data_IF_273285884780
#
_entry.id   IF_273285884780
#
_cell.length_a   1.000
_cell.length_b   1.000
_cell.length_c   1.000
_cell.angle_alpha   90.00
_cell.angle_beta   90.00
_cell.angle_gamma   90.00
#
_symmetry.space_group_name_H-M   'P 1'
#
loop_
_entity.id
_entity.type
_entity.pdbx_description
1 polymer ?
#
# COMPACT_ATOMS: atom_id res chain seq x y z
N UNK A 1 -2.97 -18.54 -13.25
CA UNK A 1 -2.90 -17.09 -12.39
C UNK A 1 -2.32 -17.32 -11.29
N UNK A 2 -1.07 -16.67 -11.11
CA UNK A 2 -0.53 -16.58 -9.76
C UNK A 2 -1.41 -15.98 -8.52
N UNK A 3 -0.86 -16.56 -7.55
CA UNK A 3 -1.80 -16.28 -6.05
C UNK A 3 -2.19 -14.20 -6.09
N UNK A 4 -3.11 -14.35 -5.26
CA UNK A 4 -3.39 -12.75 -5.57
C UNK A 4 -2.19 -11.81 -4.54
N UNK A 5 -1.77 -10.54 -4.99
CA UNK A 5 -1.33 -10.13 -4.37
C UNK A 5 -1.60 -8.67 -3.47
N UNK A 6 -1.29 -8.08 -2.46
CA UNK A 6 -1.33 -6.78 -2.23
C UNK A 6 0.09 -6.31 -1.79
N UNK A 7 -0.30 -5.14 -2.66
CA UNK A 7 0.88 -4.13 -2.37
C UNK A 7 0.67 -2.98 -1.43
N UNK A 8 2.32 -2.57 -0.84
CA UNK A 8 2.38 -1.80 -0.17
C UNK A 8 3.28 -0.34 -0.58
N UNK A 9 3.23 0.50 -0.26
CA UNK A 9 3.88 1.90 -1.33
C UNK A 9 4.08 2.64 -0.43
N UNK A 10 4.74 3.57 -0.21
CA UNK A 10 4.96 4.86 0.66
C UNK A 10 5.80 5.76 0.83
N UNK A 11 6.05 6.98 1.22
CA UNK A 11 7.36 7.44 1.37
C UNK A 11 8.47 6.91 2.41
N UNK A 12 9.79 7.12 1.74
CA UNK A 12 10.91 6.01 2.58
C UNK A 12 10.30 6.59 4.26
N UNK A 13 10.74 5.81 4.91
CA UNK A 13 10.97 6.05 6.82
C UNK A 13 9.00 6.18 7.13
N UNK A 14 8.79 5.99 5.87
CA UNK A 14 6.67 6.05 6.50
C UNK A 14 6.06 5.58 7.62
N UNK A 15 7.47 3.69 7.93
CA UNK A 15 6.80 2.91 8.66
C UNK A 15 6.12 1.58 8.13
N UNK A 16 7.10 1.53 7.21
CA UNK A 16 5.67 0.82 5.94
C UNK A 16 6.19 -1.16 6.49
N UNK A 17 7.48 -1.40 6.81
CA UNK A 17 8.27 -2.48 7.42
C UNK A 17 7.39 -2.35 8.74
N UNK A 18 7.46 -1.96 10.01
CA UNK A 18 6.93 -1.90 10.79
C UNK A 18 4.83 -2.15 11.07
N UNK A 19 4.28 -1.84 10.10
CA UNK A 19 2.90 -1.92 9.58
C UNK A 19 3.06 -3.18 8.85
N UNK A 20 3.54 -3.92 7.86
CA UNK A 20 3.44 -5.12 7.51
C UNK A 20 3.90 -6.39 8.39
N UNK A 21 4.92 -5.95 9.13
CA UNK A 21 5.27 -7.00 10.58
C UNK A 21 3.89 -7.09 11.87
N UNK A 22 3.19 -5.92 11.56
CA UNK A 22 2.04 -6.13 12.48
C UNK A 22 1.00 -6.99 12.10
N UNK A 23 0.54 -6.57 10.78
CA UNK A 23 -0.17 -6.85 9.87
C UNK A 23 -0.32 -8.99 9.89
N UNK A 24 1.15 -9.13 10.20
CA UNK A 24 1.21 -10.44 10.03
C UNK A 24 1.57 -11.10 11.23
N UNK A 25 1.74 -10.57 11.90
CA UNK A 25 2.21 -10.73 13.41
C UNK A 25 3.79 -11.36 13.39
N UNK A 26 4.48 -11.40 12.76
CA UNK A 26 5.72 -11.50 12.13
C UNK A 26 6.60 -10.44 12.19
N UNK A 27 7.74 -10.89 12.88
CA UNK A 27 9.14 -9.90 12.69
C UNK A 27 9.89 -9.80 11.88
N UNK A 28 9.80 -10.73 10.95
CA UNK A 28 10.19 -10.60 9.56
C UNK A 28 9.69 -11.57 8.53
N UNK A 29 9.21 -11.34 7.66
CA UNK A 29 8.43 -12.47 6.49
C UNK A 29 9.75 -12.62 5.73
N UNK A 30 9.44 -14.03 4.88
CA UNK A 30 10.33 -14.94 4.59
C UNK A 30 10.11 -14.20 2.83
N UNK A 31 10.90 -14.26 2.46
CA UNK A 31 10.84 -13.42 0.54
C UNK A 31 11.26 -14.19 -0.02
N UNK A 32 10.64 -14.40 -1.16
CA UNK A 32 9.89 -15.56 -2.33
C UNK A 32 11.16 -14.67 -3.42
N UNK A 33 11.15 -13.41 -3.58
CA UNK A 33 11.83 -13.44 -4.68
C UNK A 33 12.10 -12.03 -5.01
N UNK A 34 12.52 -11.28 -6.13
CA UNK A 34 12.98 -10.39 -5.90
C UNK A 34 12.87 -9.60 -7.58
N UNK A 35 12.95 -8.37 -8.04
CA UNK A 35 13.33 -7.83 -9.68
C UNK A 35 14.56 -8.10 -9.61
N UNK A 36 15.15 -8.78 -10.66
CA UNK A 36 16.76 -8.87 -10.78
C UNK A 36 17.13 -7.82 -11.86
N UNK A 37 18.19 -7.27 -11.81
CA UNK A 37 18.64 -6.43 -12.67
C UNK A 37 18.21 -5.10 -11.87
N UNK A 38 17.55 -4.46 -11.23
CA UNK A 38 17.31 -2.92 -11.47
C UNK A 38 17.94 -2.01 -9.67
N UNK A 39 17.94 -1.12 -9.62
CA UNK A 39 18.82 -0.58 -8.44
C UNK A 39 17.51 -0.62 -7.49
N UNK A 40 16.66 -0.28 -7.69
CA UNK A 40 15.02 -0.45 -6.82
C UNK A 40 14.83 -1.75 -7.39
N UNK A 41 14.04 -2.29 -6.52
CA UNK A 41 13.47 -3.63 -6.16
C UNK A 41 12.30 -3.77 -6.03
N UNK A 42 11.07 -4.63 -6.58
CA UNK A 42 9.88 -5.24 -5.60
C UNK A 42 10.44 -6.35 -4.92
N UNK A 43 10.00 -6.75 -3.63
CA UNK A 43 10.01 -7.79 -2.61
C UNK A 43 8.80 -8.09 -2.45
N UNK A 44 9.04 -9.49 -2.73
CA UNK A 44 7.64 -10.39 -2.78
C UNK A 44 8.01 -11.82 -1.48
N UNK A 45 6.87 -11.49 -0.59
CA UNK A 45 6.52 -12.30 0.61
C UNK A 45 5.72 -13.29 0.32
N UNK A 46 5.50 -14.57 0.50
CA UNK A 46 4.38 -15.34 0.26
C UNK A 46 3.44 -15.36 1.85
N UNK A 47 2.18 -15.48 1.76
CA UNK A 47 1.00 -15.34 3.06
C UNK A 47 0.63 -17.23 2.76
N UNK A 48 1.59 -18.10 3.15
CA UNK A 48 1.00 -19.64 3.04
C UNK A 48 0.51 -20.16 1.84
N UNK A 49 1.13 -19.53 0.43
CA UNK A 49 0.83 -19.55 -0.45
C UNK A 49 -1.16 -19.33 -0.96
N UNK A 50 -1.67 -18.76 -0.04
CA UNK A 50 -2.77 -17.88 -0.14
C UNK A 50 -2.57 -16.66 -0.90
N UNK A 51 -1.93 -15.72 -0.54
CA UNK A 51 -1.43 -14.54 -0.69
C UNK A 51 0.14 -13.90 -1.11
N UNK A 52 0.26 -13.29 -2.19
CA UNK A 52 1.34 -12.48 -2.02
C UNK A 52 1.67 -10.83 -1.32
N UNK A 53 2.21 -10.38 -0.50
CA UNK A 53 2.53 -9.31 -0.17
C UNK A 53 3.58 -8.91 -1.28
N UNK A 54 3.59 -7.40 -1.70
CA UNK A 54 4.41 -6.91 -2.78
C UNK A 54 5.04 -5.65 -2.13
N UNK A 55 6.41 -5.72 -1.24
CA UNK A 55 7.03 -4.27 -0.77
C UNK A 55 7.54 -3.36 -2.08
N UNK A 56 6.70 -2.49 -1.99
CA UNK A 56 7.60 -1.62 -2.96
C UNK A 56 8.52 -0.59 -2.06
N UNK A 57 9.29 -0.16 -3.39
CA UNK A 57 10.91 0.60 -2.66
C UNK A 57 10.02 2.04 -2.27
N UNK A 58 10.56 2.67 -1.52
CA UNK A 58 10.53 3.77 -0.84
C UNK A 58 10.38 4.85 -1.82
N UNK A 59 9.54 5.83 -1.73
CA UNK A 59 9.87 7.37 -2.59
C UNK A 59 9.74 8.51 -1.61
N UNK A 60 9.81 9.56 -2.33
CA UNK A 60 10.07 11.13 -1.76
C UNK A 60 11.88 11.44 -0.74
N UNK A 61 12.26 10.87 -1.17
CA UNK A 61 13.88 11.20 -0.79
C UNK A 61 14.03 12.60 -1.42
N UNK A 62 14.19 13.96 -0.15
CA UNK A 62 14.72 14.66 -0.53
C UNK A 62 15.86 15.22 -1.30
N UNK A 63 16.95 13.63 -1.09
CA UNK A 63 17.99 14.30 -1.69
C UNK A 63 18.57 13.38 -2.81
N UNK A 64 17.87 12.44 -3.39
CA UNK A 64 17.28 11.40 -4.18
C UNK A 64 17.71 12.30 -5.59
N UNK A 65 18.68 12.26 -6.52
CA UNK A 65 18.81 12.65 -7.76
C UNK A 65 16.98 11.89 -8.72
N UNK A 66 17.35 13.23 -9.43
CA UNK A 66 15.92 13.11 -10.51
C UNK A 66 15.88 11.18 -11.21
N UNK A 67 17.19 11.00 -11.25
CA UNK A 67 17.32 8.90 -11.85
C UNK A 67 16.57 8.35 -10.99
N UNK A 68 16.73 8.58 -9.41
CA UNK A 68 15.68 7.39 -8.63
C UNK A 68 14.57 7.83 -9.10
N UNK A 69 13.91 8.58 -8.86
CA UNK A 69 12.54 9.13 -9.08
C UNK A 69 11.47 8.59 -9.95
N UNK A 70 12.52 8.72 -11.09
CA UNK A 70 12.48 8.40 -12.59
C UNK A 70 11.99 6.58 -12.56
N UNK A 71 13.06 6.00 -11.82
CA UNK A 71 13.30 4.46 -11.84
C UNK A 71 12.36 4.14 -10.81
N UNK A 72 11.94 4.81 -9.65
CA UNK A 72 10.54 4.60 -8.86
C UNK A 72 9.51 4.26 -9.64
N UNK A 73 9.28 5.56 -10.77
CA UNK A 73 8.16 5.70 -11.47
C UNK A 73 8.22 4.24 -12.86
N UNK A 74 8.96 4.69 -13.14
CA UNK A 74 9.46 3.25 -14.65
C UNK A 74 8.98 1.56 -13.65
N UNK A 75 9.67 1.30 -12.60
CA UNK A 75 9.20 0.06 -11.67
C UNK A 75 7.78 -0.24 -11.70
N UNK A 76 7.08 0.95 -10.79
CA UNK A 76 5.71 0.97 -10.62
C UNK A 76 5.13 0.81 -11.89
N UNK A 77 5.21 1.41 -13.01
CA UNK A 77 4.80 0.99 -14.45
C UNK A 77 4.78 -0.39 -15.07
N UNK A 78 6.20 -0.65 -15.00
CA UNK A 78 5.98 -1.94 -15.44
C UNK A 78 5.19 -3.06 -14.52
N UNK A 79 5.63 -2.78 -13.16
CA UNK A 79 4.58 -3.73 -12.00
C UNK A 79 3.09 -3.66 -12.30
N UNK A 80 2.86 -2.50 -12.24
CA UNK A 80 1.26 -2.19 -12.29
C UNK A 80 0.30 -2.73 -13.61
N UNK A 81 1.51 -2.55 -14.69
CA UNK A 81 0.78 -2.75 -15.79
C UNK A 81 -0.11 -3.69 -15.92
N UNK A 82 -1.17 -3.92 -16.30
CA UNK A 82 -1.97 -5.15 -16.78
C UNK A 82 -1.62 -6.41 -15.52
N UNK A 83 -1.41 -6.31 -14.49
CA UNK A 83 -1.44 -7.40 -13.26
C UNK A 83 -2.70 -7.91 -13.07
N UNK A 84 -2.92 -8.91 -13.48
CA UNK A 84 -3.93 -9.33 -12.80
C UNK A 84 -4.37 -9.99 -11.40
N UNK A 85 -3.28 -10.09 -11.05
CA UNK A 85 -3.39 -10.36 -9.59
C UNK A 85 -2.86 -9.70 -8.68
N UNK A 86 -2.78 -8.45 -8.85
CA UNK A 86 -2.84 -7.37 -8.31
C UNK A 86 -4.04 -6.82 -7.82
N UNK A 87 -4.66 -6.61 -6.46
CA UNK A 87 -5.60 -6.37 -5.87
C UNK A 87 -5.59 -5.14 -5.87
N UNK A 88 -4.85 -4.58 -4.90
CA UNK A 88 -5.22 -3.53 -4.29
C UNK A 88 -3.70 -2.68 -3.67
N UNK A 89 -3.47 -1.65 -3.85
CA UNK A 89 -1.96 -1.05 -3.36
C UNK A 89 -2.48 -0.46 -2.07
N UNK A 90 -1.62 -0.72 -1.00
CA UNK A 90 -1.99 0.61 0.08
C UNK A 90 -0.39 1.81 0.08
N UNK A 91 -1.00 2.76 0.06
CA UNK A 91 -0.16 3.97 -0.36
C UNK A 91 -0.35 4.42 1.60
N UNK A 92 0.84 3.90 1.65
CA UNK A 92 1.22 4.61 3.17
C UNK A 92 1.78 6.10 3.52
N UNK A 93 0.67 6.67 4.53
CA UNK A 93 0.93 8.16 4.72
C UNK A 93 1.44 8.54 6.41
N UNK A 94 2.35 8.66 6.33
CA UNK A 94 2.79 9.66 7.64
C UNK A 94 1.76 10.49 8.51
N UNK A 95 0.72 9.99 9.46
CA UNK A 95 -0.62 10.53 10.01
C UNK A 95 0.30 11.72 10.55
N UNK A 96 1.19 11.81 11.50
CA UNK A 96 1.16 13.76 11.69
C UNK A 96 1.39 14.84 10.71
N UNK A 97 1.81 13.95 9.54
CA UNK A 97 1.60 15.09 8.16
C UNK A 97 0.68 15.39 7.52
N UNK A 98 0.04 14.22 6.77
CA UNK A 98 -1.09 13.69 5.88
C UNK A 98 -0.56 13.79 4.40
N UNK A 99 -0.99 13.90 3.85
CA UNK A 99 -0.74 13.85 1.59
C UNK A 99 -0.17 14.60 1.40
N UNK A 100 1.31 14.45 1.06
CA UNK A 100 2.11 15.61 0.13
C UNK A 100 2.59 15.35 -0.98
N UNK A 101 3.06 16.13 -1.29
CA UNK A 101 3.18 16.34 -3.01
C UNK A 101 3.48 15.19 -3.51
N UNK A 102 4.39 14.35 -3.25
CA UNK A 102 5.30 13.09 -3.47
C UNK A 102 3.74 11.94 -3.41
N UNK A 103 3.46 12.39 -2.67
CA UNK A 103 1.95 11.26 -2.31
C UNK A 103 0.88 10.98 -3.49
N UNK A 104 0.38 12.70 -3.61
CA UNK A 104 -0.22 13.22 -5.16
C UNK A 104 0.30 12.41 -5.96
N UNK A 105 1.87 12.64 -6.24
CA UNK A 105 2.30 12.44 -7.70
C UNK A 105 2.14 10.81 -7.83
N UNK A 106 2.55 10.05 -6.67
CA UNK A 106 2.42 8.66 -6.82
C UNK A 106 0.74 8.08 -7.42
N UNK A 107 -0.13 8.65 -6.52
CA UNK A 107 -1.47 8.69 -6.89
C UNK A 107 -2.28 9.22 -8.07
N UNK A 108 -1.23 9.71 -8.81
CA UNK A 108 -1.85 9.97 -10.31
C UNK A 108 -1.20 9.55 -10.99
N UNK A 109 0.02 8.37 -11.02
CA UNK A 109 0.51 7.31 -11.64
C UNK A 109 -0.20 6.01 -11.56
N UNK A 110 -1.00 5.92 -10.29
CA UNK A 110 -1.65 4.43 -10.18
C UNK A 110 -3.13 4.77 -10.69
N UNK A 111 -3.97 6.15 -10.83
CA UNK A 111 -4.81 6.85 -11.44
C UNK A 111 -4.74 6.42 -12.55
N UNK A 112 -3.53 6.62 -13.37
CA UNK A 112 -3.35 6.71 -14.98
C UNK A 112 -3.31 5.12 -15.15
N UNK A 113 -2.75 4.37 -14.32
CA UNK A 113 -2.87 2.85 -14.53
C UNK A 113 -3.71 2.02 -14.46
N UNK A 114 -4.88 2.92 -13.77
CA UNK A 114 -6.21 2.09 -13.57
C UNK A 114 -6.45 1.22 -12.38
N UNK A 115 -4.84 1.80 -11.06
CA UNK A 115 -4.82 0.55 -10.47
C UNK A 115 -5.68 0.93 -9.27
N UNK A 116 -6.23 0.27 -8.47
CA UNK A 116 -7.12 0.11 -7.07
C UNK A 116 -6.04 0.74 -6.23
N UNK A 117 -6.22 1.60 -5.39
CA UNK A 117 -5.31 1.73 -4.20
C UNK A 117 -5.74 2.51 -3.20
N UNK A 118 -6.00 1.98 -1.62
CA UNK A 118 -6.25 2.97 -0.51
C UNK A 118 -5.32 3.45 0.19
N UNK A 119 -5.17 4.70 0.89
CA UNK A 119 -4.76 4.88 1.41
C UNK A 119 -4.75 4.96 3.21
N UNK A 120 -3.51 4.22 4.16
CA UNK A 120 -3.70 4.05 5.40
C UNK A 120 -2.34 5.07 5.91
N UNK A 121 -3.05 5.83 6.55
CA UNK A 121 -2.22 6.48 7.90
C UNK A 121 -1.73 5.85 8.83
N UNK A 122 -0.56 6.39 8.68
CA UNK A 122 0.82 5.06 9.98
C UNK A 122 0.34 6.33 11.35
N UNK A 123 1.62 5.65 12.40
CA UNK A 123 1.81 6.21 13.23
C UNK A 123 0.78 7.49 14.09
N UNK A 124 -0.23 6.57 13.91
CA UNK A 124 -1.40 7.35 14.27
C UNK A 124 -1.29 7.34 16.07
N UNK A 125 -0.48 6.93 16.86
CA UNK A 125 -0.16 6.87 18.23
C UNK A 125 0.39 8.13 19.18
N UNK A 126 1.28 8.77 17.48
CA UNK A 126 1.90 10.24 17.48
C UNK A 126 0.78 11.43 16.60
N UNK A 127 -0.54 11.32 16.61
CA UNK A 127 -1.07 12.25 16.34
C UNK A 127 -1.90 12.08 17.54
N UNK A 128 -2.39 13.67 17.94
CA UNK A 128 -3.45 13.44 19.47
C UNK A 128 -4.77 13.35 19.06
N UNK A 129 -5.25 13.11 20.02
CA UNK A 129 -6.63 12.48 20.02
C UNK A 129 -7.85 13.14 19.70
N UNK A 130 -7.72 14.32 19.82
CA UNK A 130 -8.37 15.31 19.36
C UNK A 130 -8.08 16.13 17.43
N UNK A 131 -7.38 15.27 17.08
CA UNK A 131 -6.75 15.66 15.94
C UNK A 131 -6.76 14.69 15.08
N UNK A 132 -7.03 13.51 15.67
CA UNK A 132 -6.96 12.29 14.50
C UNK A 132 -8.32 11.77 13.01
N UNK A 133 -9.84 12.42 13.64
CA UNK A 133 -10.61 12.99 12.75
C UNK A 133 -10.16 13.87 11.72
N UNK A 134 -9.82 15.13 12.13
CA UNK A 134 -9.26 16.08 10.87
C UNK A 134 -8.46 15.76 10.36
N UNK A 135 -7.63 14.34 10.71
CA UNK A 135 -6.37 14.27 10.00
C UNK A 135 -7.18 13.21 8.84
N UNK A 136 -8.01 12.38 9.67
CA UNK A 136 -8.66 11.40 8.05
C UNK A 136 -9.25 11.97 7.75
N UNK A 137 -10.10 13.27 8.08
CA UNK A 137 -11.68 14.38 7.19
C UNK A 137 -10.43 14.83 5.81
N UNK A 138 -9.16 15.62 6.33
CA UNK A 138 -8.20 15.83 5.21
C UNK A 138 -7.49 14.69 4.43
N UNK A 139 -7.19 13.78 4.46
CA UNK A 139 -7.11 12.71 4.31
C UNK A 139 -8.08 12.74 2.70
N UNK A 140 -9.52 12.64 3.14
CA UNK A 140 -10.34 12.30 2.54
C UNK A 140 -10.73 12.90 1.38
N UNK A 141 -10.35 13.80 1.91
CA UNK A 141 -10.74 15.81 0.80
C UNK A 141 -9.47 15.51 -0.15
N UNK A 142 -8.22 15.17 0.68
CA UNK A 142 -7.24 15.20 -0.71
C UNK A 142 -7.57 13.96 -1.82
N UNK A 143 -8.33 13.18 -1.84
CA UNK A 143 -8.12 11.32 -2.66
C UNK A 143 -9.45 11.87 -3.16
N UNK A 144 -10.43 13.22 -3.11
CA UNK A 144 -11.36 13.15 -4.40
C UNK A 144 -10.99 13.49 -5.27
N UNK A 145 -10.02 14.30 -5.51
CA UNK A 145 -9.44 14.07 -6.99
C UNK A 145 -8.63 13.16 -7.96
N UNK A 146 -8.75 12.06 -7.04
CA UNK A 146 -8.22 10.53 -7.35
C UNK A 146 -9.18 9.73 -7.85
N UNK A 147 -9.42 9.37 -9.06
CA UNK A 147 -10.50 8.41 -9.64
C UNK A 147 -10.03 7.33 -9.12
N UNK A 148 -9.02 5.96 -8.83
CA UNK A 148 -8.91 5.15 -8.47
C UNK A 148 -8.72 4.83 -6.87
N UNK A 149 -8.97 5.62 -6.23
CA UNK A 149 -8.19 6.10 -4.85
C UNK A 149 -9.81 5.15 -4.27
N UNK A 150 -9.91 4.36 -3.22
CA UNK A 150 -10.51 3.71 -2.43
C UNK A 150 -11.34 4.90 -1.27
N UNK A 151 -12.93 5.29 -1.34
CA UNK A 151 -12.94 6.37 -0.29
C UNK A 151 -13.32 5.86 1.00
N UNK A 152 -12.01 5.31 1.41
CA UNK A 152 -12.57 5.11 3.38
C UNK A 152 -10.55 5.22 3.60
N UNK A 153 -10.46 5.82 4.34
CA UNK A 153 -8.89 6.21 5.17
C UNK A 153 -8.92 5.40 6.28
N UNK A 154 -7.34 4.07 6.62
CA UNK A 154 -7.73 4.18 8.11
C UNK A 154 -6.41 4.61 8.48
N UNK A 155 -6.51 4.96 10.28
CA UNK A 155 -5.68 5.17 10.85
C UNK A 155 -5.27 4.31 11.94
N UNK A 156 -3.88 4.18 11.12
CA UNK A 156 -3.30 3.06 12.07
C UNK A 156 -1.80 3.06 13.35
N UNK A 157 -1.74 2.15 13.72
CA UNK A 157 -0.50 2.39 14.80
C UNK A 157 0.21 1.19 14.87
N UNK A 158 1.14 1.13 14.41
CA UNK A 158 2.16 -0.80 14.29
C UNK A 158 2.37 -0.59 15.87
N UNK A 159 2.64 0.55 17.07
CA UNK A 159 2.85 -0.02 18.11
C UNK A 159 2.54 -0.03 18.74
N UNK A 160 0.78 0.65 18.91
CA UNK A 160 -0.12 0.30 19.59
C UNK A 160 -1.43 -1.07 19.25
N UNK A 161 -1.10 -1.30 17.78
CA UNK A 161 -2.02 -1.78 17.09
C UNK A 161 -3.38 -0.97 16.97
N UNK A 162 -3.36 -0.09 16.62
CA UNK A 162 -4.70 0.43 17.00
C UNK A 162 -5.00 0.50 15.49
N UNK A 163 -6.12 0.39 14.80
CA UNK A 163 -6.42 0.34 13.17
C UNK A 163 -5.86 -0.88 12.55
N UNK A 164 -5.04 -1.98 13.12
CA UNK A 164 -4.46 -3.55 12.31
C UNK A 164 -5.78 -3.97 12.35
N UNK A 165 -6.11 -4.48 13.47
CA UNK A 165 -7.23 -5.30 12.67
C UNK A 165 -8.44 -5.07 11.72
N UNK A 166 -8.97 -4.09 11.62
CA UNK A 166 -9.51 -2.81 10.65
C UNK A 166 -8.92 -3.05 9.21
N UNK A 167 -7.44 -2.87 9.80
CA UNK A 167 -6.44 -3.28 7.65
C UNK A 167 -6.80 -4.64 7.45
N UNK A 168 -6.46 -5.62 8.37
CA UNK A 168 -6.67 -6.97 8.38
C UNK A 168 -8.05 -7.01 7.93
N UNK A 169 -9.27 -6.65 7.72
CA UNK A 169 -10.20 -7.12 7.72
C UNK A 169 -10.60 -6.61 6.48
N UNK A 170 -10.18 -5.55 5.90
CA UNK A 170 -10.20 -4.55 4.64
C UNK A 170 -9.42 -5.87 3.56
N UNK A 171 -8.46 -6.24 4.13
CA UNK A 171 -7.25 -7.45 3.00
C UNK A 171 -7.98 -8.69 2.98
N UNK A 172 -8.42 -9.09 3.94
CA UNK A 172 -9.38 -10.03 4.21
C UNK A 172 -10.61 -10.28 3.11
N UNK A 173 -11.22 -8.99 3.19
CA UNK A 173 -12.69 -8.64 2.46
C UNK A 173 -11.94 -8.91 0.79
N UNK A 174 -11.20 -8.38 0.77
CA UNK A 174 -10.48 -8.38 -1.00
C UNK A 174 -10.05 -9.40 -1.58
N UNK A 175 -9.48 -10.35 -0.59
CA UNK A 175 -9.24 -11.55 -0.85
C UNK A 175 -10.26 -12.87 -0.98
N UNK A 176 -11.50 -12.42 -0.40
CA UNK A 176 -12.95 -13.50 -0.36
C UNK A 176 -13.76 -13.15 -1.59
N UNK A 177 -13.47 -11.89 -1.66
CA UNK A 177 -14.85 -11.10 -3.29
C UNK A 177 -13.82 -11.92 -4.18
N UNK A 178 -12.50 -12.25 -4.57
CA UNK A 178 -11.76 -12.77 -5.56
C UNK A 178 -12.01 -14.29 -5.47
N UNK A 179 -12.37 -15.08 -4.41
CA UNK A 179 -12.53 -16.33 -4.30
C UNK A 179 -13.97 -16.47 -4.28
N UNK A 180 -14.80 -15.63 -4.33
CA UNK A 180 -16.23 -15.75 -4.04
C UNK A 180 -16.62 -15.91 -5.72
N UNK A 181 -15.77 -14.68 -6.81
CA UNK A 181 -16.01 -14.80 -8.18
C UNK A 181 -15.11 -16.68 -8.95
N UNK A 182 -14.78 -17.37 -8.19
CA UNK A 182 -14.60 -18.30 -8.50
C UNK A 182 -15.05 -19.37 -8.52
N UNK A 183 -16.02 -19.41 -7.17
CA UNK A 183 -17.45 -20.31 -7.07
C UNK A 183 -18.37 -20.28 -8.05
N UNK A 184 -18.80 -19.13 -8.55
CA UNK A 184 -19.81 -18.58 -9.20
C UNK A 184 -19.93 -19.23 -10.95
N UNK A 185 -18.81 -19.43 -11.27
CA UNK A 185 -18.73 -20.09 -12.63
C UNK A 185 -18.93 -21.39 -12.60
N UNK A 186 -18.98 -22.24 -11.35
CA UNK A 186 -18.82 -24.09 -11.37
C UNK A 186 -20.09 -24.80 -11.31
N UNK A 187 -21.39 -23.82 -11.48
CA UNK A 187 -22.17 -24.71 -11.98
C UNK A 187 -23.26 -24.64 -13.16
#
# INVERSE_FOLDING_TARGET
MGPPEIAFAGRSNVGKSSLVNALTGRNSLARTSRTPGRTQELIFFDLNGKARLVDMPGYGYAAVAKSKSESWGELARDYLRGRPSLLRVFVLVDGRHGLKENDHETMRAFDAAAVSYAVVLTKGDEVKAADQSGRIEATLEGLRKHGAAYPEVILTSSRTGDGVAELRAHIARLLAERGGSHANIAT
#
